data_IF_062970987426
#
_entry.id   IF_062970987426
#
_cell.length_a   1.000
_cell.length_b   1.000
_cell.length_c   1.000
_cell.angle_alpha   90.00
_cell.angle_beta   90.00
_cell.angle_gamma   90.00
#
_symmetry.space_group_name_H-M   'P 1'
#
loop_
_entity.id
_entity.type
_entity.pdbx_description
1 polymer ?
#
# COMPACT_ATOMS: atom_id res chain seq x y z
N UNK A 1 -64.93 -37.07 22.46
CA UNK A 1 -63.44 -37.65 21.86
C UNK A 1 -62.28 -36.32 22.05
N UNK A 2 -61.61 -36.66 23.18
CA UNK A 2 -60.55 -35.17 23.01
C UNK A 2 -59.59 -35.32 22.20
N UNK A 3 -59.74 -33.85 21.58
CA UNK A 3 -58.54 -33.56 20.39
C UNK A 3 -56.99 -33.74 21.06
N UNK A 4 -56.29 -34.41 20.56
CA UNK A 4 -55.19 -34.24 20.99
C UNK A 4 -54.55 -33.49 20.88
N UNK A 5 -53.58 -32.98 22.01
CA UNK A 5 -52.95 -31.51 21.84
C UNK A 5 -52.16 -31.93 20.80
N UNK A 6 -51.36 -31.36 19.66
CA UNK A 6 -50.04 -31.47 18.98
C UNK A 6 -48.99 -31.35 19.83
N UNK A 7 -47.76 -31.80 19.34
CA UNK A 7 -46.77 -32.05 20.10
C UNK A 7 -45.85 -30.59 19.34
N UNK A 8 -45.13 -29.63 20.39
CA UNK A 8 -44.19 -28.62 20.23
C UNK A 8 -43.30 -28.97 19.75
N UNK A 9 -42.47 -27.84 19.01
CA UNK A 9 -41.32 -28.57 18.26
C UNK A 9 -40.07 -29.29 19.62
N UNK A 10 -39.82 -28.50 20.39
CA UNK A 10 -39.02 -28.84 21.76
C UNK A 10 -39.70 -30.48 21.71
N UNK A 11 -40.44 -30.72 21.97
CA UNK A 11 -40.99 -31.73 22.74
C UNK A 11 -40.92 -33.23 21.98
N UNK A 12 -41.10 -32.56 20.39
CA UNK A 12 -40.49 -33.89 19.07
C UNK A 12 -38.59 -33.68 19.37
N UNK A 13 -38.26 -32.67 19.83
CA UNK A 13 -36.44 -32.77 19.86
C UNK A 13 -36.81 -33.35 21.02
N UNK A 14 -36.72 -33.36 21.97
CA UNK A 14 -36.09 -34.32 23.47
C UNK A 14 -36.94 -35.89 23.26
N UNK A 15 -38.23 -36.21 22.43
CA UNK A 15 -38.48 -37.05 22.08
C UNK A 15 -37.37 -38.06 20.95
N UNK A 16 -36.87 -37.40 19.81
CA UNK A 16 -35.97 -37.83 18.63
C UNK A 16 -34.89 -38.03 19.29
N UNK A 17 -34.41 -37.34 20.74
CA UNK A 17 -33.18 -37.39 21.05
C UNK A 17 -33.38 -38.81 21.64
N UNK A 18 -34.35 -39.40 22.75
CA UNK A 18 -34.36 -40.45 23.24
C UNK A 18 -34.51 -41.46 22.49
N UNK A 19 -34.72 -41.76 21.50
CA UNK A 19 -35.18 -42.85 20.49
C UNK A 19 -33.42 -42.88 19.97
N UNK A 20 -32.41 -41.84 19.73
CA UNK A 20 -31.11 -42.19 19.90
C UNK A 20 -30.44 -42.56 20.48
N UNK A 21 -30.98 -42.47 21.95
CA UNK A 21 -30.76 -42.82 23.36
C UNK A 21 -30.64 -44.39 23.68
N UNK A 22 -32.24 -44.61 23.08
CA UNK A 22 -32.51 -46.19 23.63
C UNK A 22 -31.79 -47.34 22.43
N UNK A 23 -31.41 -48.17 22.79
CA UNK A 23 -30.69 -49.10 21.55
C UNK A 23 -31.50 -49.43 20.79
N UNK A 24 -32.85 -49.65 20.56
CA UNK A 24 -33.57 -50.13 19.76
C UNK A 24 -33.98 -49.19 18.43
N UNK A 25 -33.42 -48.66 17.78
CA UNK A 25 -33.57 -47.75 16.93
C UNK A 25 -34.35 -48.48 15.20
N UNK A 26 -34.76 -50.15 15.37
CA UNK A 26 -34.74 -50.84 14.49
C UNK A 26 -36.75 -50.86 14.25
N UNK A 27 -37.00 -50.38 15.13
CA UNK A 27 -38.37 -50.34 15.37
C UNK A 27 -39.03 -49.15 15.96
N UNK A 28 -39.69 -48.08 14.88
CA UNK A 28 -40.18 -47.09 15.67
C UNK A 28 -39.73 -45.73 15.59
N UNK A 29 -39.66 -44.89 14.37
CA UNK A 29 -39.60 -43.46 14.75
C UNK A 29 -41.46 -43.16 14.59
N UNK A 30 -41.64 -43.56 13.68
CA UNK A 30 -43.90 -42.81 12.98
C UNK A 30 -44.42 -43.53 14.25
N UNK A 31 -44.13 -44.65 14.50
CA UNK A 31 -45.70 -45.85 15.57
C UNK A 31 -45.39 -45.04 17.36
N UNK A 32 -44.38 -44.95 17.74
CA UNK A 32 -44.25 -44.85 18.98
C UNK A 32 -44.21 -43.27 19.52
N UNK A 33 -43.51 -42.85 18.88
CA UNK A 33 -43.29 -41.61 19.54
C UNK A 33 -44.04 -40.04 19.08
N UNK A 34 -45.18 -40.39 18.14
CA UNK A 34 -46.09 -39.57 17.30
C UNK A 34 -45.57 -38.25 16.64
N UNK A 35 -44.55 -38.30 16.25
CA UNK A 35 -43.89 -37.23 15.31
C UNK A 35 -44.50 -37.30 13.84
N UNK A 36 -45.10 -36.31 13.38
CA UNK A 36 -45.12 -36.44 12.05
C UNK A 36 -44.48 -36.51 10.76
N UNK A 37 -44.47 -37.25 9.95
CA UNK A 37 -43.28 -37.85 9.08
C UNK A 37 -42.85 -37.13 8.15
N UNK A 38 -43.38 -35.15 8.24
CA UNK A 38 -43.12 -34.68 7.09
C UNK A 38 -41.98 -33.61 8.33
N UNK A 39 -41.95 -33.57 9.27
CA UNK A 39 -41.38 -32.76 10.00
C UNK A 39 -40.27 -33.24 10.87
N UNK A 40 -39.76 -35.20 10.56
CA UNK A 40 -38.87 -35.17 10.89
C UNK A 40 -37.68 -34.79 10.36
N UNK A 41 -37.16 -34.49 9.32
CA UNK A 41 -36.16 -34.48 8.33
C UNK A 41 -35.72 -32.51 9.08
N UNK A 42 -36.94 -31.85 9.24
CA UNK A 42 -36.39 -30.61 9.93
C UNK A 42 -35.78 -30.51 11.38
N UNK A 43 -36.60 -31.49 11.86
CA UNK A 43 -36.11 -31.61 13.90
C UNK A 43 -34.47 -32.32 13.45
N UNK A 44 -34.48 -33.28 12.79
CA UNK A 44 -33.03 -34.35 12.63
C UNK A 44 -32.20 -33.33 12.60
N UNK A 45 -32.10 -32.38 11.14
CA UNK A 45 -31.15 -31.07 10.95
C UNK A 45 -31.22 -30.51 11.97
N UNK A 46 -32.00 -29.82 12.64
CA UNK A 46 -32.12 -28.80 14.00
C UNK A 46 -31.19 -29.42 14.66
N UNK A 47 -31.17 -30.74 15.21
CA UNK A 47 -30.45 -31.56 16.14
C UNK A 47 -29.11 -31.72 15.97
N UNK A 48 -29.16 -32.07 14.39
CA UNK A 48 -27.07 -31.99 13.93
C UNK A 48 -26.73 -30.45 13.82
N UNK A 49 -27.90 -29.50 13.75
CA UNK A 49 -27.06 -28.16 14.03
C UNK A 49 -26.55 -27.79 14.98
N UNK A 50 -27.62 -28.60 16.01
CA UNK A 50 -26.85 -28.09 17.56
C UNK A 50 -25.86 -28.90 18.13
N UNK A 51 -25.50 -29.99 17.18
CA UNK A 51 -24.65 -30.87 17.30
C UNK A 51 -24.31 -32.45 18.57
N UNK A 52 -26.09 -32.17 18.72
CA UNK A 52 -26.73 -33.23 19.43
C UNK A 52 -26.46 -34.80 18.92
N UNK A 53 -26.98 -34.60 17.25
CA UNK A 53 -26.73 -35.94 16.55
C UNK A 53 -25.49 -35.91 15.41
N UNK A 54 -25.10 -36.54 15.32
CA UNK A 54 -24.08 -36.66 14.53
C UNK A 54 -24.41 -37.13 13.14
N UNK A 55 -24.30 -36.79 11.89
CA UNK A 55 -24.42 -37.36 10.52
C UNK A 55 -22.94 -37.41 9.91
N UNK A 56 -22.98 -38.57 9.27
CA UNK A 56 -22.03 -38.75 8.34
C UNK A 56 -22.76 -39.06 7.10
N UNK A 57 -22.16 -39.03 5.58
CA UNK A 57 -22.18 -39.12 4.65
C UNK A 57 -21.38 -40.51 3.95
N UNK A 58 -22.03 -42.13 3.90
CA UNK A 58 -20.95 -42.99 3.16
C UNK A 58 -21.89 -43.23 2.04
N UNK A 59 -21.14 -42.98 1.40
CA UNK A 59 -21.51 -43.20 -0.05
C UNK A 59 -22.76 -42.40 -0.85
N UNK A 60 -23.73 -43.10 -1.31
CA UNK A 60 -25.30 -42.48 -0.88
C UNK A 60 -25.95 -42.16 -0.24
N UNK A 61 -25.40 -42.41 1.18
CA UNK A 61 -26.63 -42.75 2.46
C UNK A 61 -25.97 -41.55 3.13
N UNK A 62 -26.89 -41.23 4.25
CA UNK A 62 -26.40 -40.29 5.15
C UNK A 62 -27.12 -41.18 6.54
N UNK A 63 -26.02 -41.27 7.24
CA UNK A 63 -26.15 -41.73 8.68
C UNK A 63 -26.18 -41.17 9.69
N UNK A 64 -27.01 -41.26 10.78
CA UNK A 64 -27.11 -40.48 11.80
C UNK A 64 -27.09 -41.26 13.13
N UNK A 65 -26.41 -41.00 14.18
CA UNK A 65 -26.20 -41.70 15.40
C UNK A 65 -26.19 -40.29 16.36
N UNK A 66 -25.95 -40.39 17.97
CA UNK A 66 -26.08 -39.92 18.99
C UNK A 66 -25.09 -40.80 20.11
N UNK A 67 -24.23 -40.29 20.79
CA UNK A 67 -23.49 -40.97 22.01
C UNK A 67 -24.09 -39.96 23.57
N UNK A 68 -25.08 -40.73 24.34
CA UNK A 68 -25.45 -40.39 25.79
C UNK A 68 -24.27 -39.11 26.18
N UNK A 69 -22.68 -39.95 26.06
CA UNK A 69 -21.30 -39.37 26.71
C UNK A 69 -20.96 -38.80 25.68
N UNK A 70 -21.18 -37.87 24.77
CA UNK A 70 -20.81 -37.55 23.95
C UNK A 70 -20.52 -35.83 24.05
N UNK A 71 -21.90 -35.50 24.34
CA UNK A 71 -22.33 -34.02 25.06
C UNK A 71 -21.03 -33.44 26.43
N UNK A 72 -20.75 -34.50 27.50
CA UNK A 72 -20.28 -34.58 28.61
C UNK A 72 -18.58 -34.64 28.02
N UNK A 73 -18.28 -35.52 27.25
CA UNK A 73 -16.99 -35.57 26.53
C UNK A 73 -16.37 -33.95 26.03
N UNK A 74 -16.98 -33.94 24.54
CA UNK A 74 -17.04 -32.54 24.24
C UNK A 74 -16.75 -31.33 25.04
N UNK A 75 -17.85 -31.03 26.16
CA UNK A 75 -17.73 -30.32 27.03
C UNK A 75 -16.19 -30.27 28.37
N UNK A 76 -15.72 -31.10 28.10
CA UNK A 76 -14.53 -31.48 29.25
C UNK A 76 -13.06 -31.44 28.22
N UNK A 77 -13.52 -31.78 26.82
CA UNK A 77 -12.47 -31.16 26.11
C UNK A 77 -11.80 -30.07 25.87
N UNK A 78 -13.43 -28.75 25.62
CA UNK A 78 -13.38 -27.46 25.42
C UNK A 78 -13.24 -27.18 26.67
N UNK A 79 -13.12 -27.62 27.92
CA UNK A 79 -12.65 -26.85 29.36
C UNK A 79 -11.21 -27.56 28.95
N UNK A 80 -10.41 -28.42 28.78
CA UNK A 80 -8.88 -28.24 28.97
C UNK A 80 -8.51 -27.78 27.96
N UNK A 81 -8.96 -27.78 26.94
CA UNK A 81 -8.42 -26.97 25.60
C UNK A 81 -8.65 -25.14 26.11
N UNK A 82 -9.64 -24.87 26.47
CA UNK A 82 -9.65 -23.15 27.22
C UNK A 82 -8.67 -23.21 28.38
N UNK A 83 -8.60 -24.10 29.30
CA UNK A 83 -7.35 -24.24 30.57
C UNK A 83 -6.15 -24.19 30.20
N UNK A 84 -5.52 -24.73 28.91
CA UNK A 84 -4.29 -24.84 28.16
C UNK A 84 -3.89 -23.32 27.51
N UNK A 85 -5.45 -22.77 27.20
CA UNK A 85 -5.02 -21.30 26.27
C UNK A 85 -5.11 -20.54 27.68
N UNK A 86 -5.74 -20.49 29.09
CA UNK A 86 -5.37 -19.26 29.49
C UNK A 86 -4.26 -19.74 30.30
N UNK A 87 -3.34 -20.87 30.47
CA UNK A 87 -2.09 -21.43 30.95
C UNK A 87 -0.98 -20.43 29.94
N UNK A 88 -1.10 -20.42 28.61
CA UNK A 88 0.23 -19.88 27.37
C UNK A 88 -0.25 -18.35 27.40
N UNK A 89 -1.54 -17.80 27.66
CA UNK A 89 -2.09 -16.20 27.78
C UNK A 89 -1.63 -15.86 28.91
N UNK A 90 -1.07 -16.74 30.50
CA UNK A 90 -0.82 -16.34 31.34
C UNK A 90 1.00 -16.29 31.58
N UNK A 91 1.51 -17.28 30.95
CA UNK A 91 2.86 -17.27 30.85
C UNK A 91 3.55 -16.19 29.53
N UNK A 92 2.52 -15.77 28.61
CA UNK A 92 3.10 -14.59 27.92
C UNK A 92 2.49 -13.30 28.22
N UNK A 93 1.67 -13.22 29.09
CA UNK A 93 1.56 -11.96 29.81
C UNK A 93 3.25 -11.64 30.67
N UNK A 94 3.28 -12.77 31.60
CA UNK A 94 4.19 -12.73 32.55
C UNK A 94 5.52 -12.10 31.96
N UNK A 95 6.13 -12.79 30.37
CA UNK A 95 6.96 -12.61 29.42
C UNK A 95 6.99 -11.32 29.18
N UNK A 96 6.07 -10.38 28.41
CA UNK A 96 5.67 -9.23 27.97
C UNK A 96 5.88 -8.26 29.47
N UNK A 97 5.35 -8.68 30.75
CA UNK A 97 5.34 -7.61 31.78
C UNK A 97 6.61 -7.64 31.77
N UNK A 98 7.80 -8.76 31.72
CA UNK A 98 9.06 -8.74 31.87
C UNK A 98 10.33 -7.44 31.15
N UNK A 99 9.70 -7.56 29.84
CA UNK A 99 9.95 -7.19 28.67
C UNK A 99 9.92 -5.80 29.03
N UNK A 100 8.65 -5.23 29.07
CA UNK A 100 8.36 -4.13 29.22
C UNK A 100 9.23 -3.50 29.98
N UNK A 101 8.86 -4.33 31.39
CA UNK A 101 9.89 -3.95 32.77
C UNK A 101 11.83 -3.01 32.74
N UNK A 102 12.35 -4.45 31.17
CA UNK A 102 13.34 -3.97 30.68
C UNK A 102 13.29 -3.00 30.20
N UNK A 103 12.42 -2.75 28.94
CA UNK A 103 12.43 -1.51 28.13
C UNK A 103 12.42 -0.13 29.19
N UNK A 104 10.97 -0.47 29.85
CA UNK A 104 11.17 0.78 31.07
C UNK A 104 12.36 1.57 31.80
N UNK A 105 13.27 0.86 32.21
CA UNK A 105 14.51 0.65 32.93
C UNK A 105 15.46 1.96 32.55
N UNK A 106 15.29 1.58 31.23
CA UNK A 106 16.34 2.12 30.51
C UNK A 106 15.37 3.72 29.53
N UNK A 107 14.24 3.73 29.84
CA UNK A 107 13.45 4.94 29.17
C UNK A 107 12.72 5.45 30.53
N UNK A 108 13.24 5.71 31.36
CA UNK A 108 12.87 6.10 33.03
C UNK A 108 12.46 8.17 32.20
N UNK A 109 11.05 8.53 32.42
CA UNK A 109 10.70 9.92 32.02
C UNK A 109 11.56 10.63 32.95
N UNK A 110 12.16 10.97 33.16
CA UNK A 110 13.12 12.10 33.15
C UNK A 110 12.79 13.61 32.46
N UNK A 111 13.30 14.35 33.31
CA UNK A 111 12.91 16.10 32.92
C UNK A 111 14.20 15.95 32.01
N UNK A 112 15.72 16.08 31.73
CA UNK A 112 16.29 15.67 31.30
C UNK A 112 16.08 14.62 29.97
N UNK A 113 15.70 13.77 29.94
CA UNK A 113 15.24 12.76 28.43
C UNK A 113 14.13 13.59 27.64
N UNK A 114 13.15 14.54 28.66
CA UNK A 114 12.20 15.11 27.85
C UNK A 114 12.47 16.64 27.02
N UNK A 115 13.25 17.41 27.61
CA UNK A 115 14.01 18.34 26.84
C UNK A 115 15.22 18.12 26.34
N UNK A 116 15.77 16.72 26.79
CA UNK A 116 16.81 16.14 25.30
C UNK A 116 16.09 15.71 24.07
N UNK A 117 14.86 15.56 23.95
CA UNK A 117 14.18 14.83 22.73
C UNK A 117 13.29 16.07 22.06
N UNK A 118 13.41 17.18 22.72
CA UNK A 118 12.80 18.35 22.54
C UNK A 118 14.07 18.99 21.76
N UNK A 119 14.75 18.92 22.27
CA UNK A 119 16.50 19.81 21.41
C UNK A 119 16.51 18.99 20.41
N UNK A 120 16.65 17.46 20.61
CA UNK A 120 16.44 17.19 19.44
C UNK A 120 15.74 17.09 18.41
N UNK A 121 14.35 17.32 18.58
CA UNK A 121 13.47 17.55 17.15
C UNK A 121 13.47 19.12 17.04
N UNK A 122 14.14 20.13 17.73
CA UNK A 122 14.48 21.36 17.22
C UNK A 122 15.58 21.44 16.16
N UNK A 123 16.65 20.52 16.86
CA UNK A 123 18.01 20.47 15.91
C UNK A 123 17.44 19.79 14.40
N UNK A 124 16.63 18.87 14.61
CA UNK A 124 16.46 18.15 13.27
C UNK A 124 15.74 19.27 12.29
N UNK A 125 14.63 19.81 12.84
CA UNK A 125 13.82 21.06 12.32
C UNK A 125 14.96 22.19 11.45
N UNK A 126 15.96 22.69 12.34
CA UNK A 126 16.72 23.71 12.00
C UNK A 126 17.87 23.11 10.80
N UNK A 127 17.74 21.91 10.92
CA UNK A 127 19.26 20.96 10.06
C UNK A 127 18.40 20.73 8.56
N UNK A 128 17.47 20.35 8.32
CA UNK A 128 16.17 20.32 7.33
C UNK A 128 16.34 21.99 6.80
N UNK A 129 15.94 22.97 7.70
CA UNK A 129 15.83 24.13 6.85
C UNK A 129 17.10 24.42 6.32
N UNK A 130 18.40 24.37 6.93
CA UNK A 130 19.65 24.80 6.94
C UNK A 130 20.22 23.93 5.08
N UNK A 131 19.87 23.01 5.24
CA UNK A 131 20.27 21.82 4.08
C UNK A 131 18.99 22.47 3.07
N UNK A 132 18.24 22.96 2.88
CA UNK A 132 17.04 23.36 1.99
C UNK A 132 17.83 25.45 2.15
N UNK A 133 18.22 26.10 2.71
CA UNK A 133 19.15 26.98 2.18
C UNK A 133 20.48 26.62 1.56
N UNK A 134 21.61 25.30 1.96
CA UNK A 134 22.12 25.56 1.41
C UNK A 134 22.13 25.04 -0.26
N UNK A 135 21.14 24.62 -0.21
CA UNK A 135 20.86 24.22 -1.84
C UNK A 135 20.15 25.10 -2.53
N UNK A 136 19.55 25.98 -2.04
CA UNK A 136 19.97 27.17 -3.07
C UNK A 136 21.07 28.17 -2.92
N UNK A 137 21.69 28.38 -1.90
CA UNK A 137 22.82 28.71 -2.01
C UNK A 137 23.95 27.94 -2.97
N UNK A 138 24.11 26.92 -3.09
CA UNK A 138 24.97 26.51 -3.94
C UNK A 138 25.30 26.88 -5.66
N UNK A 139 23.47 27.12 -5.77
CA UNK A 139 23.16 27.78 -7.29
C UNK A 139 23.98 29.16 -7.17
N UNK A 140 24.53 29.84 -6.36
CA UNK A 140 25.48 30.99 -6.44
C UNK A 140 26.82 31.00 -6.26
N UNK A 141 27.50 29.15 -6.11
CA UNK A 141 28.49 29.56 -5.81
C UNK A 141 29.72 30.05 -6.75
N UNK A 142 30.82 30.52 -6.29
CA UNK A 142 31.93 31.41 -6.81
C UNK A 142 32.23 30.71 -8.24
N UNK A 143 32.37 29.22 -8.10
CA UNK A 143 33.13 28.35 -9.10
C UNK A 143 31.84 27.90 -10.11
N UNK A 144 30.44 27.78 -9.92
CA UNK A 144 29.58 27.85 -10.53
C UNK A 144 29.18 29.26 -11.42
N UNK A 145 29.34 30.26 -10.80
CA UNK A 145 29.21 31.47 -11.41
C UNK A 145 30.07 32.08 -12.31
N UNK A 146 31.27 31.32 -12.31
CA UNK A 146 32.79 31.97 -13.47
C UNK A 146 32.69 30.71 -14.40
N UNK A 147 32.27 29.03 -14.27
CA UNK A 147 31.50 28.33 -15.38
C UNK A 147 30.57 29.25 -16.08
N UNK A 148 29.83 29.75 -15.59
CA UNK A 148 28.53 30.28 -16.12
C UNK A 148 28.74 31.35 -17.06
N UNK A 149 29.82 32.48 -16.57
CA UNK A 149 30.51 33.43 -17.13
C UNK A 149 31.31 33.04 -18.15
N UNK A 150 32.28 32.26 -18.20
CA UNK A 150 33.24 31.17 -19.25
C UNK A 150 32.16 30.82 -20.45
N UNK A 151 30.97 30.09 -20.07
CA UNK A 151 30.12 29.52 -20.63
C UNK A 151 29.77 30.22 -22.04
N UNK A 152 29.15 31.29 -20.91
CA UNK A 152 28.27 32.60 -21.81
C UNK A 152 28.84 33.61 -22.83
N UNK A 153 31.00 33.61 -22.37
CA UNK A 153 31.54 34.19 -23.39
C UNK A 153 31.67 33.70 -24.59
N UNK A 154 32.34 31.70 -25.01
CA UNK A 154 32.19 31.01 -25.48
C UNK A 154 30.83 30.99 -26.64
N UNK A 155 29.76 30.81 -25.39
CA UNK A 155 28.59 30.82 -26.60
C UNK A 155 28.35 31.97 -27.35
N UNK A 156 28.30 33.48 -26.98
CA UNK A 156 28.73 34.80 -27.52
C UNK A 156 29.65 34.51 -28.83
N UNK A 157 30.41 34.41 -28.22
CA UNK A 157 31.99 34.08 -29.44
C UNK A 157 31.35 32.99 -30.50
N UNK A 158 30.43 31.82 -30.24
CA UNK A 158 29.99 30.98 -31.63
C UNK A 158 28.96 31.96 -31.70
N UNK A 159 28.35 32.61 -31.34
CA UNK A 159 26.84 33.24 -32.14
C UNK A 159 27.55 33.85 -32.98
N UNK A 160 28.46 35.05 -32.30
CA UNK A 160 28.83 36.00 -32.77
C UNK A 160 29.84 35.46 -34.47
N UNK A 161 30.04 34.35 -34.63
CA UNK A 161 30.81 34.07 -35.35
C UNK A 161 29.99 33.86 -36.78
N UNK A 162 28.79 33.44 -36.12
CA UNK A 162 27.43 33.07 -37.27
C UNK A 162 27.08 34.38 -37.84
N UNK A 163 26.66 35.37 -36.70
CA UNK A 163 25.31 36.51 -37.43
C UNK A 163 26.38 37.74 -37.93
N UNK A 164 27.48 37.80 -37.34
CA UNK A 164 27.88 39.46 -38.28
C UNK A 164 27.73 40.17 -39.09
N UNK A 165 27.33 41.12 -39.15
CA UNK A 165 27.31 41.98 -40.48
C UNK A 165 29.11 42.89 -40.12
N UNK A 166 29.35 43.34 -40.89
CA UNK A 166 30.79 44.23 -40.84
C UNK A 166 30.42 45.35 -40.15
N UNK A 167 30.75 46.12 -39.23
CA UNK A 167 31.11 46.85 -38.87
C UNK A 167 32.74 47.41 -38.91
N UNK A 168 32.37 48.36 -39.42
CA UNK A 168 34.08 48.97 -40.35
C UNK A 168 34.26 49.74 -38.79
N UNK A 169 35.64 49.06 -37.61
CA UNK A 169 36.79 49.62 -36.88
C UNK A 169 37.21 48.44 -36.12
N UNK A 170 38.23 47.60 -36.90
CA UNK A 170 39.29 47.10 -36.46
C UNK A 170 40.05 46.37 -37.60
N UNK A 171 41.59 46.34 -37.92
CA UNK A 171 41.95 46.34 -39.07
C UNK A 171 42.79 44.64 -39.01
N UNK A 172 42.64 43.79 -37.92
CA UNK A 172 43.37 43.14 -37.37
C UNK A 172 42.72 41.71 -36.66
N UNK A 173 41.10 41.42 -37.39
CA UNK A 173 40.66 40.25 -36.69
C UNK A 173 39.93 39.65 -37.58
N UNK A 174 39.96 38.46 -38.76
CA UNK A 174 38.88 38.76 -39.73
C UNK A 174 37.83 38.02 -39.05
N UNK A 175 36.55 39.26 -39.07
CA UNK A 175 35.18 38.65 -38.49
C UNK A 175 34.80 37.83 -39.52
N UNK A 176 34.86 36.29 -39.04
CA UNK A 176 34.32 35.27 -39.65
C UNK A 176 32.56 35.16 -39.65
N UNK A 177 32.32 36.17 -41.12
CA UNK A 177 30.46 36.32 -41.12
C UNK A 177 30.41 34.99 -41.99
N UNK A 178 30.07 34.24 -41.52
CA UNK A 178 29.67 33.07 -41.76
C UNK A 178 28.28 33.03 -42.87
N UNK A 179 27.84 33.34 -41.83
CA UNK A 179 25.87 33.73 -42.43
C UNK A 179 26.01 34.45 -43.85
N UNK A 180 26.53 35.74 -43.72
CA UNK A 180 26.69 36.86 -44.85
C UNK A 180 27.70 36.26 -45.58
N UNK A 181 29.03 35.73 -45.90
CA UNK A 181 29.78 34.84 -46.80
C UNK A 181 28.57 33.98 -47.30
N UNK A 182 28.66 32.86 -46.65
CA UNK A 182 27.43 31.72 -47.53
C UNK A 182 26.28 32.56 -48.86
N UNK A 183 25.66 33.24 -48.02
CA UNK A 183 24.88 34.46 -48.59
C UNK A 183 25.52 34.93 -50.55
N UNK A 184 26.50 35.58 -49.85
CA UNK A 184 27.25 36.29 -50.50
C UNK A 184 28.05 35.48 -51.68
N UNK A 185 28.24 33.99 -51.26
CA UNK A 185 28.72 33.21 -52.13
C UNK A 185 28.20 32.20 -52.83
N UNK A 186 26.71 31.98 -52.64
CA UNK A 186 25.34 31.90 -53.16
C UNK A 186 25.15 33.11 -54.54
N UNK A 187 24.98 34.51 -54.08
CA UNK A 187 24.76 34.86 -55.01
C UNK A 187 25.74 35.46 -55.86
N UNK A 188 26.73 35.43 -55.62
CA UNK A 188 28.15 35.80 -56.86
C UNK A 188 28.22 34.19 -57.92
N UNK A 189 27.92 33.02 -57.26
CA UNK A 189 28.09 31.68 -57.67
C UNK A 189 26.56 31.77 -58.50
N UNK A 190 25.59 31.45 -57.98
CA UNK A 190 24.31 31.35 -58.92
C UNK A 190 23.47 32.22 -59.05
N UNK A 191 24.31 33.46 -58.98
CA UNK A 191 23.29 35.11 -59.51
C UNK A 191 21.55 35.05 -58.72
N UNK A 192 21.81 34.38 -57.84
CA UNK A 192 20.63 35.00 -56.53
C UNK A 192 20.30 36.28 -56.14
N UNK A 193 19.20 36.98 -55.91
CA UNK A 193 18.87 38.40 -55.01
C UNK A 193 19.29 37.94 -53.77
N UNK A 194 20.04 39.29 -53.09
CA UNK A 194 20.10 38.92 -51.50
C UNK A 194 18.94 38.85 -50.68
N UNK A 195 17.68 39.94 -51.30
CA UNK A 195 16.45 40.08 -50.41
C UNK A 195 15.63 38.79 -50.57
N UNK A 196 15.83 38.06 -51.63
CA UNK A 196 15.27 36.38 -51.82
C UNK A 196 15.99 35.58 -50.84
N UNK A 197 16.99 35.46 -50.49
CA UNK A 197 17.89 34.34 -49.62
C UNK A 197 17.63 34.72 -48.24
N UNK A 198 17.64 36.23 -47.83
CA UNK A 198 17.76 37.08 -46.61
C UNK A 198 16.21 36.71 -46.21
N UNK A 199 14.87 36.63 -46.89
CA UNK A 199 13.49 36.40 -46.33
C UNK A 199 13.32 34.29 -46.88
N UNK A 200 14.03 34.02 -47.54
CA UNK A 200 13.96 32.43 -47.74
C UNK A 200 14.74 31.55 -46.15
N UNK A 201 15.74 32.01 -45.40
CA UNK A 201 16.55 31.85 -44.24
C UNK A 201 15.77 32.43 -42.80
N UNK A 202 15.07 33.31 -43.32
CA UNK A 202 14.38 33.89 -41.98
C UNK A 202 14.97 34.68 -41.14
N UNK A 203 15.86 35.51 -42.12
CA UNK A 203 17.38 36.19 -41.29
C UNK A 203 16.63 37.47 -40.89
N UNK A 204 16.48 37.76 -39.72
CA UNK A 204 16.03 39.02 -38.86
C UNK A 204 16.46 39.97 -39.50
N UNK A 205 16.09 41.00 -40.13
CA UNK A 205 16.65 42.69 -40.17
C UNK A 205 16.97 43.28 -39.06
N UNK A 206 17.23 42.80 -37.51
CA UNK A 206 18.01 43.10 -36.41
C UNK A 206 18.87 42.52 -36.35
N UNK A 207 18.59 41.81 -36.83
CA UNK A 207 20.07 40.67 -36.43
C UNK A 207 21.63 41.04 -35.93
N UNK A 208 22.04 41.23 -35.27
CA UNK A 208 23.61 42.31 -35.13
C UNK A 208 24.37 41.18 -34.10
N UNK A 209 25.60 42.08 -33.55
CA UNK A 209 26.61 41.38 -32.44
C UNK A 209 26.24 41.77 -31.02
N UNK A 210 26.29 40.22 -30.20
CA UNK A 210 25.87 40.57 -29.01
C UNK A 210 26.81 40.99 -28.62
N UNK A 211 26.77 42.02 -27.76
CA UNK A 211 27.62 42.83 -26.64
C UNK A 211 27.27 42.32 -25.14
N UNK A 212 28.66 42.30 -24.60
CA UNK A 212 29.14 41.55 -23.25
C UNK A 212 28.90 42.88 -22.38
#
# INVERSE_FOLDING_TARGET
>A
MSRRRGLSVEEKRMKMMELFYEKELERVSHKEKGIPSMTVKDILMGLVSDGLVDSDKIGTSIYFWAFPSKAGQSRREKIGALESEISDLKSRLVDLEQTLEMARANKEKTVEREEALSALSENQSLLEELKSNLTHLKQHHPNRIRELSSQTETAIECANRWTGKASLLSHLVYPSDNIFQIIGWIKNRFGVDDAALVKQFHIPDNLDYIET
#
